data_IF_768419153449
#
_entry.id   IF_768419153449
#
_cell.length_a   1.000
_cell.length_b   1.000
_cell.length_c   1.000
_cell.angle_alpha   90.00
_cell.angle_beta   90.00
_cell.angle_gamma   90.00
#
_symmetry.space_group_name_H-M   'P 1'
#
loop_
_entity.id
_entity.type
_entity.pdbx_description
1 polymer ?
#
# COMPACT_ATOMS: atom_id res chain seq x y z
N UNK A 1 18.67 1.66 -10.09
CA UNK A 1 17.91 0.72 -9.46
C UNK A 1 18.48 0.41 -8.26
N UNK A 2 19.28 1.17 -7.56
CA UNK A 2 20.22 0.50 -6.20
C UNK A 2 19.91 0.61 -5.07
N UNK A 3 18.71 0.75 -4.80
CA UNK A 3 17.93 1.61 -3.79
C UNK A 3 16.96 1.09 -2.86
N UNK A 4 16.42 -0.19 -3.30
CA UNK A 4 15.68 -0.99 -2.67
C UNK A 4 16.06 -2.73 -2.51
N UNK A 5 15.24 -2.92 -1.46
CA UNK A 5 16.10 -4.68 -1.24
C UNK A 5 14.88 -5.06 -0.75
N UNK A 6 14.49 -6.45 -1.27
CA UNK A 6 13.19 -7.31 -1.43
C UNK A 6 13.01 -7.52 0.17
N UNK A 7 12.31 -7.69 0.92
CA UNK A 7 12.12 -8.56 2.34
C UNK A 7 11.86 -10.04 1.93
N UNK A 8 12.49 -10.55 2.12
CA UNK A 8 12.61 -11.75 1.66
C UNK A 8 11.26 -12.66 2.76
N UNK A 9 10.13 -13.46 1.66
CA UNK A 9 9.34 -14.20 2.11
C UNK A 9 7.98 -13.26 2.40
N UNK A 10 8.53 -11.78 2.77
CA UNK A 10 7.22 -10.90 2.81
C UNK A 10 6.72 -10.70 1.26
N UNK A 11 5.46 -10.87 1.32
CA UNK A 11 4.23 -11.20 0.08
C UNK A 11 3.10 -10.37 0.61
N UNK A 12 2.54 -9.53 0.00
CA UNK A 12 0.92 -9.20 0.46
C UNK A 12 0.26 -9.08 -1.10
N UNK A 13 -0.96 -9.94 -1.09
CA UNK A 13 -1.82 -10.26 -2.25
C UNK A 13 -1.00 -10.15 -3.45
N UNK A 14 0.22 -11.13 -3.27
CA UNK A 14 0.82 -11.99 -4.00
C UNK A 14 2.12 -10.79 -4.25
N UNK A 15 2.22 -9.87 -4.31
CA UNK A 15 3.23 -9.05 -4.23
C UNK A 15 4.51 -8.45 -3.43
N UNK A 16 5.81 -9.04 -3.62
CA UNK A 16 6.72 -9.17 -3.24
C UNK A 16 6.66 -7.33 -2.60
N UNK A 17 7.07 -7.58 -1.62
CA UNK A 17 7.94 -6.12 -0.95
C UNK A 17 8.77 -5.44 -0.73
N UNK A 18 9.26 -4.80 -1.03
CA UNK A 18 10.74 -3.68 -1.09
C UNK A 18 10.73 -2.74 -0.30
N UNK A 19 12.11 -2.82 0.33
CA UNK A 19 12.29 -1.29 1.65
C UNK A 19 13.15 -0.85 0.79
N UNK A 20 13.14 0.71 1.31
CA UNK A 20 14.40 1.43 0.83
C UNK A 20 15.49 0.97 2.30
N UNK A 21 16.92 1.50 1.31
CA UNK A 21 18.13 1.64 2.71
C UNK A 21 18.03 2.35 3.23
N UNK A 22 17.35 4.04 3.08
CA UNK A 22 17.28 4.40 4.16
C UNK A 22 16.18 4.61 5.00
N UNK A 23 14.99 3.85 5.19
CA UNK A 23 14.57 2.98 6.31
C UNK A 23 15.60 2.23 6.88
N UNK A 24 16.54 0.76 6.91
CA UNK A 24 17.20 0.85 7.40
C UNK A 24 18.18 1.28 8.64
N UNK A 25 18.84 2.81 7.65
CA UNK A 25 19.56 3.93 8.31
C UNK A 25 18.98 4.95 9.20
N UNK A 26 17.53 5.08 8.75
CA UNK A 26 16.69 5.42 10.25
C UNK A 26 16.68 4.59 11.09
N UNK A 27 16.28 3.07 10.83
CA UNK A 27 15.76 2.43 11.93
C UNK A 27 17.15 1.81 13.06
N UNK A 28 17.88 2.09 12.19
CA UNK A 28 19.25 1.89 13.09
C UNK A 28 19.79 3.11 13.66
N UNK A 29 19.14 4.66 13.30
CA UNK A 29 19.87 5.04 14.14
C UNK A 29 19.17 5.44 15.17
N UNK A 30 18.10 5.23 15.24
CA UNK A 30 17.11 4.89 16.26
C UNK A 30 16.97 4.53 17.31
N UNK A 31 17.17 3.13 16.90
CA UNK A 31 17.16 2.24 17.78
C UNK A 31 18.69 2.57 18.21
N UNK A 32 19.80 3.02 17.93
CA UNK A 32 20.46 2.85 18.72
C UNK A 32 20.66 4.69 19.88
N UNK A 33 19.54 5.69 19.59
CA UNK A 33 19.24 6.62 20.08
C UNK A 33 18.39 5.61 21.02
N UNK A 34 17.59 5.20 20.89
CA UNK A 34 16.62 4.88 21.89
C UNK A 34 17.41 3.34 22.86
N UNK A 35 18.48 3.01 22.89
CA UNK A 35 19.04 2.29 23.89
C UNK A 35 18.60 1.68 24.83
N UNK A 36 17.70 2.51 25.87
CA UNK A 36 17.22 2.73 27.19
C UNK A 36 15.53 2.19 26.74
N UNK A 37 15.24 2.31 25.81
CA UNK A 37 14.12 1.33 25.96
C UNK A 37 13.60 0.70 24.34
N UNK A 38 14.02 0.25 23.84
CA UNK A 38 14.48 -0.57 22.50
C UNK A 38 13.38 -1.14 22.23
N UNK A 39 12.04 -1.93 23.00
CA UNK A 39 11.05 -2.46 22.80
C UNK A 39 10.26 -0.95 21.97
N UNK A 40 10.05 -0.33 22.42
CA UNK A 40 9.58 1.26 22.21
C UNK A 40 9.95 1.24 21.22
N UNK A 41 11.19 1.36 21.14
CA UNK A 41 11.63 2.14 19.71
C UNK A 41 11.37 1.12 18.92
N UNK A 42 10.94 -0.10 18.88
CA UNK A 42 11.11 -1.14 17.60
C UNK A 42 9.27 -1.35 17.61
N UNK A 43 8.43 -1.12 18.47
CA UNK A 43 6.99 -0.90 17.81
C UNK A 43 6.79 0.47 17.32
N UNK A 44 7.39 1.52 17.50
CA UNK A 44 7.64 2.57 16.91
C UNK A 44 7.77 2.87 15.51
N UNK A 45 9.06 2.03 15.21
CA UNK A 45 9.53 1.94 13.59
C UNK A 45 8.44 0.55 13.49
N UNK A 46 8.00 -0.36 13.94
CA UNK A 46 7.25 -0.79 13.14
C UNK A 46 5.73 -0.30 13.27
N UNK A 47 4.85 0.67 13.67
CA UNK A 47 4.00 1.48 13.55
C UNK A 47 3.97 2.36 12.57
N UNK A 48 5.42 3.08 12.65
CA UNK A 48 5.53 4.09 11.37
C UNK A 48 5.23 3.55 10.19
N UNK A 49 6.31 2.33 9.69
CA UNK A 49 5.85 1.80 8.39
C UNK A 49 4.71 0.69 8.16
N UNK A 50 4.20 0.89 9.02
CA UNK A 50 2.94 -0.17 9.10
C UNK A 50 1.96 0.94 8.73
N UNK A 51 2.33 2.29 8.86
CA UNK A 51 0.98 3.40 7.88
C UNK A 51 1.31 3.42 6.78
N UNK A 52 2.34 2.79 5.85
CA UNK A 52 2.52 3.18 4.58
C UNK A 52 2.35 2.08 3.71
N UNK A 53 2.68 0.77 4.72
CA UNK A 53 3.08 -0.60 4.54
C UNK A 53 0.88 -1.36 4.42
N UNK A 54 0.46 -0.62 5.29
CA UNK A 54 -1.10 -0.61 5.37
C UNK A 54 -1.97 -0.43 4.27
N UNK A 55 -1.76 0.75 4.15
CA UNK A 55 -1.76 1.85 2.88
C UNK A 55 -1.65 1.32 1.42
N UNK A 56 -0.55 0.55 1.42
CA UNK A 56 -0.31 0.10 0.26
C UNK A 56 -0.80 -0.93 -0.09
N UNK A 57 -0.98 -2.23 1.00
CA UNK A 57 -1.86 -3.19 1.03
C UNK A 57 -3.44 -3.18 0.64
N UNK A 58 -3.86 -1.75 1.32
CA UNK A 58 -5.27 -1.51 0.69
C UNK A 58 -5.38 -1.44 -0.97
N UNK A 59 -4.56 -0.74 -1.60
CA UNK A 59 -4.49 -0.49 -3.11
C UNK A 59 -4.33 -2.54 -3.31
N UNK A 60 -3.17 -3.06 -3.18
CA UNK A 60 -2.83 -4.33 -3.04
C UNK A 60 -3.92 -5.20 -3.08
N UNK A 61 -5.02 -4.93 -2.25
CA UNK A 61 -5.78 -6.11 -1.79
C UNK A 61 -7.01 -6.00 -2.90
N UNK A 62 -7.54 -4.63 -3.19
CA UNK A 62 -8.68 -4.10 -3.83
C UNK A 62 -8.03 -4.34 -5.42
N UNK A 63 -7.16 -4.07 -5.93
CA UNK A 63 -6.49 -4.50 -7.25
C UNK A 63 -6.94 -6.16 -7.55
N UNK A 64 -6.57 -6.74 -6.59
CA UNK A 64 -6.39 -7.94 -6.60
C UNK A 64 -8.24 -8.90 -6.98
N UNK A 65 -8.61 -8.18 -5.60
CA UNK A 65 -10.10 -8.34 -5.65
C UNK A 65 -11.04 -7.99 -6.94
N UNK A 66 -10.58 -7.22 -8.02
CA UNK A 66 -11.03 -6.33 -9.42
C UNK A 66 -10.12 -6.97 -10.31
N UNK A 67 -9.47 -7.87 -10.30
CA UNK A 67 -8.50 -8.70 -11.37
C UNK A 67 -7.75 -7.76 -11.93
N UNK A 68 -6.98 -6.74 -11.21
CA UNK A 68 -5.75 -6.57 -11.72
C UNK A 68 -4.65 -7.07 -10.68
N UNK A 69 -3.57 -7.93 -11.06
CA UNK A 69 -2.48 -8.19 -10.41
C UNK A 69 -1.87 -7.26 -9.90
N UNK A 70 -1.36 -7.63 -8.56
CA UNK A 70 -0.21 -6.63 -7.79
C UNK A 70 1.03 -7.18 -7.99
N UNK A 71 1.75 -6.61 -9.01
CA UNK A 71 3.06 -6.57 -9.10
C UNK A 71 4.98 -6.52 -7.81
N UNK A 72 3.97 -5.51 -7.35
CA UNK A 72 5.23 -5.70 -5.96
C UNK A 72 4.79 -4.40 -5.14
N UNK A 73 5.32 -4.15 -3.91
CA UNK A 73 5.19 -2.86 -2.95
C UNK A 73 6.52 -2.41 -2.56
N UNK A 74 6.48 -1.10 -2.65
CA UNK A 74 7.68 -0.48 -2.33
C UNK A 74 7.51 0.70 -1.24
N UNK A 75 8.38 0.29 -0.14
CA UNK A 75 8.06 1.17 1.09
C UNK A 75 9.47 2.17 1.54
N UNK A 76 9.79 3.19 0.82
CA UNK A 76 10.58 4.35 1.15
C UNK A 76 10.37 4.50 3.04
N UNK A 77 11.08 5.85 2.87
CA UNK A 77 11.32 6.71 4.65
C UNK A 77 9.63 7.38 4.48
N UNK A 78 8.82 8.43 3.31
CA UNK A 78 8.17 9.06 3.91
C UNK A 78 7.23 8.38 2.67
N UNK A 79 7.09 7.58 2.03
CA UNK A 79 6.10 7.34 0.63
C UNK A 79 6.19 5.85 0.33
N UNK A 80 4.96 5.53 0.21
CA UNK A 80 4.45 4.22 -0.79
C UNK A 80 4.35 3.61 -2.25
N UNK A 81 4.51 2.62 -2.50
CA UNK A 81 3.85 2.40 -4.24
C UNK A 81 3.87 1.13 -4.02
N UNK A 82 2.16 0.77 -4.83
CA UNK A 82 1.89 -0.47 -5.07
C UNK A 82 1.90 -0.46 -6.49
N UNK A 83 2.79 -1.52 -7.75
CA UNK A 83 2.19 -1.38 -8.80
C UNK A 83 1.27 -2.65 -8.88
N UNK A 84 0.69 -2.38 -10.14
CA UNK A 84 -0.77 -3.55 -10.02
C UNK A 84 -0.89 -3.58 -11.99
N UNK A 85 -1.62 -4.43 -12.64
CA UNK A 85 -1.81 -4.40 -13.44
C UNK A 85 -2.93 -3.05 -13.90
N UNK A 86 -2.62 -2.25 -15.41
CA UNK A 86 -3.39 -1.28 -15.78
C UNK A 86 -5.01 -1.73 -15.64
N UNK A 87 -5.83 -1.08 -15.14
CA UNK A 87 -7.29 -1.11 -14.96
C UNK A 87 -7.60 -0.95 -15.98
N UNK A 88 -8.38 -1.67 -16.92
CA UNK A 88 -9.48 -1.30 -17.75
C UNK A 88 -10.16 -0.25 -18.04
N UNK A 89 -10.92 0.36 -17.11
CA UNK A 89 -11.89 0.95 -16.25
C UNK A 89 -11.36 1.48 -15.18
N UNK A 90 -11.88 2.90 -15.55
CA UNK A 90 -12.01 4.18 -14.47
C UNK A 90 -12.61 4.29 -13.38
N UNK A 91 -13.66 3.23 -13.06
CA UNK A 91 -13.82 3.06 -12.20
C UNK A 91 -13.13 1.77 -11.23
N UNK A 92 -12.52 0.98 -11.84
CA UNK A 92 -11.98 -0.14 -11.17
C UNK A 92 -10.87 0.81 -10.27
N UNK A 93 -9.84 2.26 -11.19
CA UNK A 93 -8.94 2.57 -10.62
C UNK A 93 -9.55 3.80 -9.73
N UNK A 94 -10.62 3.90 -9.59
CA UNK A 94 -11.08 4.87 -8.69
C UNK A 94 -11.53 4.12 -6.90
N UNK A 95 -11.79 2.91 -7.35
CA UNK A 95 -11.85 1.81 -6.27
C UNK A 95 -10.78 1.70 -5.54
N UNK A 96 -9.94 0.95 -6.53
CA UNK A 96 -8.55 0.77 -6.06
C UNK A 96 -7.65 1.90 -5.06
N UNK A 97 -7.62 3.16 -5.55
CA UNK A 97 -7.33 4.58 -5.01
C UNK A 97 -7.96 4.77 -3.32
N UNK A 98 -9.32 4.23 -3.20
CA UNK A 98 -9.88 4.18 -1.94
C UNK A 98 -9.34 2.93 -1.17
N UNK A 99 -8.67 1.85 -1.78
CA UNK A 99 -8.25 0.66 -1.26
C UNK A 99 -7.05 0.91 0.03
N UNK A 100 -6.80 2.37 -0.03
CA UNK A 100 -5.35 2.62 0.82
C UNK A 100 -5.86 3.71 1.99
N UNK A 101 -6.67 4.09 1.76
CA UNK A 101 -7.47 4.91 2.75
C UNK A 101 -8.36 4.39 3.83
N UNK A 102 -9.09 3.15 2.63
CA UNK A 102 -9.77 2.15 3.89
C UNK A 102 -9.36 1.42 4.46
N UNK A 103 -8.23 0.71 4.16
CA UNK A 103 -7.42 0.24 4.87
C UNK A 103 -7.08 0.43 6.12
N UNK A 104 -6.37 1.64 6.45
CA UNK A 104 -5.56 2.65 7.30
C UNK A 104 -7.14 3.00 8.38
N UNK A 105 -8.39 3.25 7.56
CA UNK A 105 -9.22 3.82 8.22
C UNK A 105 -9.58 2.74 9.18
N UNK A 106 -9.44 1.15 8.60
CA UNK A 106 -10.46 -0.40 9.50
C UNK A 106 -9.57 -0.51 10.35
N UNK A 107 -8.09 -0.08 10.94
CA UNK A 107 -7.42 -0.06 11.46
C UNK A 107 -7.43 1.09 12.65
N UNK A 108 -7.17 2.02 12.29
CA UNK A 108 -7.04 2.95 12.97
C UNK A 108 -8.07 3.75 13.81
N UNK A 109 -9.35 4.04 13.32
CA UNK A 109 -10.37 3.87 14.08
C UNK A 109 -10.63 3.12 15.36
N UNK A 110 -10.19 1.57 14.95
CA UNK A 110 -10.31 0.90 16.44
C UNK A 110 -9.39 1.10 17.47
N UNK A 111 -7.87 1.42 17.12
CA UNK A 111 -6.96 1.74 17.80
C UNK A 111 -7.40 3.54 18.13
N UNK A 112 -7.71 4.43 17.95
CA UNK A 112 -8.25 5.89 18.62
C UNK A 112 -9.52 5.41 19.42
N UNK A 113 -10.68 4.65 19.39
CA UNK A 113 -11.47 4.11 20.09
C UNK A 113 -11.19 3.85 21.31
N UNK A 114 -9.91 2.47 21.47
CA UNK A 114 -9.39 1.87 22.14
C UNK A 114 -8.41 3.01 23.39
N UNK A 115 -7.97 3.91 22.68
CA UNK A 115 -7.39 5.33 23.48
C UNK A 115 -8.33 6.06 24.42
N UNK A 116 -9.61 6.30 23.20
CA UNK A 116 -10.10 7.14 24.07
C UNK A 116 -11.04 6.59 25.24
N UNK A 117 -11.26 5.22 25.32
CA UNK A 117 -11.73 4.97 25.78
C UNK A 117 -10.85 3.95 27.70
N UNK A 118 -9.59 3.55 26.69
CA UNK A 118 -9.25 3.55 27.85
C UNK A 118 -7.57 3.65 28.43
N UNK A 119 -7.47 5.17 27.52
CA UNK A 119 -5.87 5.45 28.19
C UNK A 119 -4.70 5.11 27.84
N UNK A 120 -5.35 3.97 26.61
CA UNK A 120 -4.19 2.75 26.73
C UNK A 120 -2.99 3.23 25.52
N UNK A 121 -3.20 4.91 25.07
CA UNK A 121 -1.84 5.15 24.79
C UNK A 121 -0.47 5.55 25.80
N UNK A 122 -0.68 5.34 26.89
CA UNK A 122 0.25 5.91 27.71
C UNK A 122 0.88 4.33 28.06
N UNK A 123 0.93 3.32 27.33
CA UNK A 123 1.50 2.23 27.54
C UNK A 123 2.59 1.54 26.53
N UNK A 124 3.82 1.06 27.37
CA UNK A 124 5.05 1.57 26.25
C UNK A 124 5.32 0.87 24.78
N UNK A 125 4.60 0.16 24.41
CA UNK A 125 3.94 -1.04 23.12
C UNK A 125 2.69 0.04 22.78
N UNK A 126 1.59 -0.27 23.20
CA UNK A 126 0.34 0.23 22.43
C UNK A 126 0.52 1.81 22.20
N UNK A 127 1.02 2.45 23.01
CA UNK A 127 1.64 3.69 23.26
C UNK A 127 1.56 4.37 21.34
N UNK A 128 2.94 3.93 21.10
CA UNK A 128 3.56 4.05 19.79
C UNK A 128 2.13 3.49 18.87
N UNK A 129 1.29 2.14 18.71
CA UNK A 129 0.92 1.70 18.06
C UNK A 129 -0.26 2.73 17.64
N UNK A 130 -0.98 3.49 18.97
CA UNK A 130 -2.20 4.39 18.78
C UNK A 130 -1.99 5.37 18.20
N UNK A 131 -0.58 6.37 18.26
CA UNK A 131 0.19 7.23 17.89
C UNK A 131 0.33 7.19 16.28
N UNK A 132 1.04 6.43 16.52
CA UNK A 132 1.11 6.20 14.60
C UNK A 132 0.22 5.52 13.81
N UNK A 133 -0.53 3.99 14.19
CA UNK A 133 -1.26 3.23 13.45
C UNK A 133 -2.38 3.93 13.57
N UNK A 134 -3.10 4.86 14.57
CA UNK A 134 -4.56 5.64 14.79
C UNK A 134 -4.44 6.40 14.55
N UNK A 135 -3.66 7.72 15.51
CA UNK A 135 -4.09 9.21 15.15
C UNK A 135 -2.99 10.24 13.83
N UNK A 136 -1.81 9.34 14.01
CA UNK A 136 -1.03 10.04 11.90
C UNK A 136 -1.55 9.04 11.12
N UNK A 137 -2.15 7.74 11.05
CA UNK A 137 -2.79 6.84 10.03
C UNK A 137 -4.12 7.75 9.24
N UNK A 138 -4.85 8.13 10.51
CA UNK A 138 -6.11 8.67 10.50
C UNK A 138 -5.56 10.29 9.52
N UNK A 139 -4.88 11.17 10.33
CA UNK A 139 -4.28 12.23 9.43
C UNK A 139 -3.94 11.69 7.85
N UNK A 140 -2.77 10.84 7.91
CA UNK A 140 -2.19 10.30 6.31
C UNK A 140 -3.78 9.66 5.35
N UNK A 141 -4.44 9.28 5.91
CA UNK A 141 -5.58 8.85 5.28
C UNK A 141 -6.65 9.81 4.69
N UNK A 142 -6.87 10.82 5.69
CA UNK A 142 -7.30 12.49 5.15
C UNK A 142 -6.60 12.92 4.36
N UNK A 143 -5.38 13.48 4.27
CA UNK A 143 -4.44 14.10 3.45
C UNK A 143 -4.76 13.16 2.00
N UNK A 144 -4.51 12.05 2.24
CA UNK A 144 -4.56 11.02 0.55
C UNK A 144 -5.53 11.04 0.01
N UNK A 145 -6.55 11.39 0.79
CA UNK A 145 -8.19 11.41 0.19
C UNK A 145 -8.51 12.80 -0.43
N UNK A 146 -7.33 14.02 -0.03
CA UNK A 146 -7.64 15.54 -0.23
C UNK A 146 -7.34 15.33 -2.35
N UNK A 147 -8.15 16.13 -3.33
CA UNK A 147 -7.88 15.63 -4.55
C UNK A 147 -7.00 16.58 -5.64
N UNK A 148 -5.70 16.38 -4.70
CA UNK A 148 -4.81 17.06 -5.12
C UNK A 148 -4.18 15.98 -6.13
N UNK A 149 -2.88 16.51 -7.05
CA UNK A 149 -2.47 15.21 -7.49
C UNK A 149 -1.32 14.83 -6.93
N UNK A 150 -0.71 13.84 -7.02
CA UNK A 150 -0.04 13.13 -6.70
C UNK A 150 -0.91 11.86 -5.44
N UNK A 151 -1.92 12.04 -4.83
CA UNK A 151 -2.76 11.73 -3.82
C UNK A 151 -3.55 11.04 -4.62
N UNK A 152 -4.44 9.62 -3.35
CA UNK A 152 -5.14 8.80 -4.15
C UNK A 152 -6.47 9.70 -4.13
N UNK A 153 -7.09 10.67 -3.63
CA UNK A 153 -7.99 11.59 -4.01
C UNK A 153 -8.39 11.80 -5.18
N UNK A 154 -7.15 12.19 -5.92
CA UNK A 154 -7.71 12.82 -7.14
C UNK A 154 -7.69 11.84 -8.47
N UNK A 155 -7.87 10.79 -7.44
CA UNK A 155 -8.53 9.22 -8.56
C UNK A 155 -9.79 8.46 -8.04
N UNK A 156 -9.62 8.64 -6.43
CA UNK A 156 -10.54 7.96 -5.29
C UNK A 156 -12.15 8.59 -5.50
N UNK A 157 -11.89 10.12 -6.29
CA UNK A 157 -13.37 10.46 -5.82
C UNK A 157 -13.84 10.84 -7.55
N UNK A 158 -13.41 10.33 -8.50
CA UNK A 158 -13.86 10.40 -9.58
C UNK A 158 -14.96 9.33 -9.62
N UNK A 159 -14.88 8.05 -8.50
CA UNK A 159 -16.16 7.34 -9.06
C UNK A 159 -17.72 8.11 -9.09
N UNK A 160 -17.86 9.02 -8.38
CA UNK A 160 -18.65 10.06 -7.95
C UNK A 160 -19.06 10.86 -9.46
N UNK A 161 -18.14 10.77 -10.45
CA UNK A 161 -18.11 11.63 -11.46
C UNK A 161 -18.41 10.32 -12.93
N UNK A 162 -18.11 9.12 -12.52
CA UNK A 162 -18.55 8.37 -13.49
C UNK A 162 -20.15 7.87 -13.90
N UNK A 163 -20.25 8.43 -15.21
CA UNK A 163 -21.84 7.93 -15.75
C UNK A 163 -22.01 6.61 -15.69
N UNK A 164 -20.90 5.98 -15.81
CA UNK A 164 -21.34 3.64 -15.69
C UNK A 164 -20.78 3.65 -14.33
N UNK A 165 -21.30 2.69 -14.18
CA UNK A 165 -21.26 1.98 -12.75
C UNK A 165 -20.28 0.79 -12.81
N UNK A 166 -20.18 -0.13 -11.79
CA UNK A 166 -19.06 -1.13 -12.17
C UNK A 166 -19.11 -2.01 -13.32
N UNK A 167 -18.22 -2.27 -14.09
CA UNK A 167 -17.87 -3.71 -15.46
C UNK A 167 -18.85 -4.33 -15.03
N UNK A 168 -20.27 -4.86 -16.06
CA UNK A 168 -20.74 -6.31 -16.31
C UNK A 168 -20.14 -7.06 -15.95
N UNK A 169 -20.40 -8.59 -15.70
CA UNK A 169 -19.63 -9.78 -15.77
C UNK A 169 -19.32 -10.23 -17.06
N UNK A 170 -17.92 -9.91 -17.10
CA UNK A 170 -16.96 -10.25 -18.23
C UNK A 170 -17.87 -10.47 -19.50
N UNK A 171 -17.32 -9.26 -20.73
CA UNK A 171 -17.65 -9.77 -22.04
C UNK A 171 -15.81 -10.36 -21.80
N UNK A 172 -16.09 -11.50 -22.15
CA UNK A 172 -14.56 -11.99 -22.43
C UNK A 172 -13.97 -11.01 -22.99
N UNK A 173 -12.38 -10.82 -22.05
CA UNK A 173 -11.23 -10.00 -23.52
C UNK A 173 -11.17 -11.33 -23.80
N UNK A 174 -10.98 -10.81 -25.50
CA UNK A 174 -11.09 -11.24 -26.75
C UNK A 174 -9.60 -11.21 -26.90
N UNK A 175 -8.77 -12.04 -26.29
CA UNK A 175 -7.21 -11.66 -26.54
C UNK A 175 -7.21 -12.15 -27.72
N UNK A 176 -6.58 -11.43 -28.92
CA UNK A 176 -6.00 -11.61 -30.47
C UNK A 176 -5.46 -12.79 -30.11
N UNK A 177 -5.52 -14.05 -31.71
CA UNK A 177 -4.83 -14.83 -30.79
C UNK A 177 -3.41 -14.67 -31.56
N UNK A 178 -2.69 -15.21 -30.60
CA UNK A 178 -0.98 -14.63 -30.47
C UNK A 178 -0.83 -15.37 -31.74
N UNK A 179 -0.11 -14.87 -32.93
CA UNK A 179 0.27 -15.26 -34.39
C UNK A 179 1.76 -16.12 -33.64
N UNK A 180 1.59 -17.37 -34.18
CA UNK A 180 2.87 -18.08 -34.12
C UNK A 180 3.61 -17.19 -34.44
N UNK A 181 5.24 -17.33 -34.09
CA UNK A 181 6.26 -16.41 -34.33
C UNK A 181 6.68 -17.86 -34.94
N UNK A 182 6.42 -17.59 -36.37
CA UNK A 182 7.67 -18.44 -37.34
C UNK A 182 8.52 -18.56 -37.48
N UNK A 183 9.59 -19.27 -36.72
CA UNK A 183 10.97 -19.44 -36.61
C UNK A 183 11.82 -19.46 -37.98
N UNK A 184 12.00 -18.86 -38.88
CA UNK A 184 12.56 -19.02 -39.99
C UNK A 184 14.35 -19.26 -40.02
N UNK A 185 14.31 -20.29 -39.34
CA UNK A 185 15.82 -20.81 -38.96
C UNK A 185 16.30 -21.15 -40.57
N UNK A 186 16.65 -20.02 -41.12
CA UNK A 186 17.51 -20.76 -42.76
C UNK A 186 18.63 -21.59 -42.01
N UNK A 187 18.38 -22.81 -42.42
CA UNK A 187 19.65 -23.18 -42.64
C UNK A 187 20.72 -22.68 -43.77
N UNK A 188 22.33 -22.52 -42.95
CA UNK A 188 23.26 -21.79 -43.56
C UNK A 188 24.03 -22.82 -44.12
N UNK A 189 24.61 -23.02 -45.33
CA UNK A 189 25.30 -24.38 -45.39
C UNK A 189 26.67 -23.98 -45.02
#
# INVERSE_FOLDING_TARGET
>A
MHRYFPVRGLRICGAPVYVHWTVMVVAVALLAYSIKAPIAALATLASYFGILLLHESGHAWFARRLGCRPHSIHVGLFHGRCTYDTPAHDWTRSVVAWGGVLAQFAVAIPLVLLDQLTGAGHLPVLGPMIAYLGYLSTFVAVVNLAPAPGLDGAQAWRVFRLRRGPPGPSAEVHQPPVKPIRSHLRRVK
#
